data_IF_149196393458
#
_entry.id   IF_149196393458
#
_cell.length_a   1.000
_cell.length_b   1.000
_cell.length_c   1.000
_cell.angle_alpha   90.00
_cell.angle_beta   90.00
_cell.angle_gamma   90.00
#
_symmetry.space_group_name_H-M   'P 1'
#
loop_
_entity.id
_entity.type
_entity.pdbx_description
1 polymer ?
#
# COMPACT_ATOMS: atom_id res chain seq x y z
N UNK A 1 -2.02 20.92 1.25
CA UNK A 1 -0.78 21.08 0.39
C UNK A 1 0.27 20.11 0.73
N UNK A 2 -0.24 18.83 1.57
CA UNK A 2 0.44 17.51 2.04
C UNK A 2 -0.65 16.48 2.24
N UNK A 3 -0.78 15.95 1.48
CA UNK A 3 -2.05 15.13 2.01
C UNK A 3 -1.54 13.20 1.65
N UNK A 4 -1.43 13.25 3.09
CA UNK A 4 -0.48 12.07 3.70
C UNK A 4 -1.10 11.29 2.57
N UNK A 5 -2.11 10.89 1.98
CA UNK A 5 -2.73 9.91 0.88
C UNK A 5 -1.48 9.75 -0.01
N UNK A 6 -1.06 10.64 -0.87
CA UNK A 6 0.26 10.19 -2.04
C UNK A 6 1.13 9.20 -1.46
N UNK A 7 1.80 9.19 -0.39
CA UNK A 7 2.38 7.97 0.43
C UNK A 7 1.96 6.95 0.07
N UNK A 8 0.29 6.79 1.20
CA UNK A 8 -0.25 5.58 1.29
C UNK A 8 -0.72 4.48 -0.41
N UNK A 9 -1.01 5.97 -1.36
CA UNK A 9 -1.61 5.51 -2.68
C UNK A 9 -0.29 4.54 -2.98
N UNK A 10 0.76 5.08 -2.61
CA UNK A 10 2.34 3.79 -3.60
C UNK A 10 1.97 2.54 -2.67
N UNK A 11 1.61 2.46 -1.38
CA UNK A 11 1.56 1.54 -0.48
C UNK A 11 0.32 0.76 -0.84
N UNK A 12 -0.82 1.04 -0.84
CA UNK A 12 -2.35 0.48 -1.15
C UNK A 12 -2.66 1.08 -2.41
N UNK A 13 -2.86 -0.87 -3.11
CA UNK A 13 -3.80 -0.83 -4.31
C UNK A 13 -5.20 -1.26 -3.51
N UNK A 14 -5.97 -0.36 -3.65
CA UNK A 14 -7.22 -0.55 -2.97
C UNK A 14 -7.92 -1.71 -3.70
N UNK A 15 -9.25 -2.61 -2.91
CA UNK A 15 -9.37 -4.33 -3.47
C UNK A 15 -7.91 -5.20 -3.43
N UNK A 16 -6.93 -5.15 -3.46
CA UNK A 16 -5.86 -5.73 -3.60
C UNK A 16 -5.17 -5.89 -2.33
N UNK A 17 -4.50 -5.13 -1.87
CA UNK A 17 -3.86 -5.55 -0.55
C UNK A 17 -4.27 -4.18 0.69
N UNK A 18 -5.24 -3.74 0.59
CA UNK A 18 -5.95 -2.99 1.35
C UNK A 18 -7.21 -2.57 0.96
N UNK A 19 -7.73 -1.78 1.84
CA UNK A 19 -9.02 -0.75 1.12
C UNK A 19 -8.55 0.85 1.82
N UNK A 20 -9.10 1.39 0.76
CA UNK A 20 -9.21 2.80 0.97
C UNK A 20 -10.29 3.55 1.09
N UNK A 21 -10.89 4.82 1.78
CA UNK A 21 -11.68 5.48 2.12
C UNK A 21 -11.61 6.65 2.07
N UNK A 22 -12.88 7.49 1.88
CA UNK A 22 -12.83 8.73 1.72
C UNK A 22 -12.18 9.20 3.28
N UNK A 23 -11.43 11.08 2.80
CA UNK A 23 -11.37 11.31 4.39
C UNK A 23 -12.40 11.82 5.00
N UNK A 24 -12.98 11.83 6.06
CA UNK A 24 -13.92 12.39 7.31
C UNK A 24 -15.51 11.87 6.47
N UNK A 25 -15.44 10.50 6.04
CA UNK A 25 -16.45 9.61 5.63
C UNK A 25 -16.60 8.48 6.46
N UNK A 26 -16.85 9.27 7.68
CA UNK A 26 -16.92 7.86 8.59
C UNK A 26 -17.73 6.94 8.45
N UNK A 27 -18.76 6.93 7.61
CA UNK A 27 -20.23 5.55 7.34
C UNK A 27 -19.27 4.94 6.96
N UNK A 28 -18.16 5.40 5.58
CA UNK A 28 -17.81 4.22 4.68
C UNK A 28 -16.54 3.74 5.99
N UNK A 29 -15.85 3.93 6.17
CA UNK A 29 -14.58 3.89 7.63
C UNK A 29 -15.75 2.38 8.01
N UNK A 30 -16.84 2.90 8.64
CA UNK A 30 -17.60 1.45 9.32
C UNK A 30 -18.06 0.39 8.87
N UNK A 31 -18.79 1.00 7.47
CA UNK A 31 -19.05 -0.26 6.76
C UNK A 31 -17.39 -1.14 6.21
N UNK A 32 -16.59 -0.39 5.75
CA UNK A 32 -15.27 -1.43 5.77
C UNK A 32 -15.04 -1.78 6.77
N UNK A 33 -14.60 -1.40 7.88
CA UNK A 33 -14.28 -2.32 9.29
C UNK A 33 -15.17 -3.64 9.59
N UNK A 34 -16.81 -3.01 9.08
CA UNK A 34 -18.09 -4.82 9.41
C UNK A 34 -17.69 -5.27 8.11
N UNK A 35 -17.20 -5.15 6.66
CA UNK A 35 -16.91 -5.86 5.99
C UNK A 35 -15.54 -6.76 5.83
N UNK A 36 -14.48 -6.17 6.75
CA UNK A 36 -13.55 -7.20 7.26
C UNK A 36 -13.59 -7.85 8.03
N UNK A 37 -14.23 -7.69 9.47
CA UNK A 37 -14.86 -8.59 10.24
C UNK A 37 -15.48 -9.65 9.94
N UNK A 38 -16.64 -9.27 8.58
CA UNK A 38 -17.31 -10.10 8.30
C UNK A 38 -16.67 -11.44 7.18
N UNK A 39 -15.73 -10.90 6.65
CA UNK A 39 -14.67 -11.74 6.02
C UNK A 39 -13.15 -11.84 6.03
N UNK A 40 -13.24 -12.31 7.29
CA UNK A 40 -11.67 -12.96 7.96
C UNK A 40 -10.80 -12.77 6.34
N UNK A 41 -11.36 -13.95 5.66
CA UNK A 41 -10.22 -14.54 4.55
C UNK A 41 -10.11 -13.40 3.73
N UNK A 42 -10.24 -12.39 3.67
CA UNK A 42 -9.98 -11.00 3.00
C UNK A 42 -8.49 -9.95 3.99
N UNK A 43 -8.42 -10.38 5.14
CA UNK A 43 -7.87 -9.99 6.26
C UNK A 43 -6.39 -10.75 5.82
N UNK A 44 -6.72 -11.82 5.84
CA UNK A 44 -5.14 -12.69 5.35
C UNK A 44 -5.16 -12.72 4.14
N UNK A 45 -5.36 -12.67 3.09
CA UNK A 45 -5.58 -12.21 1.66
C UNK A 45 -4.33 -10.96 1.46
N UNK A 46 -5.01 -9.82 2.30
CA UNK A 46 -4.43 -8.33 2.04
C UNK A 46 -3.44 -8.41 3.33
N UNK A 47 -3.18 -9.31 3.64
CA UNK A 47 -2.45 -9.15 4.93
C UNK A 47 -1.04 -9.89 3.75
N UNK A 48 -0.93 -11.12 3.55
CA UNK A 48 -0.15 -11.42 2.49
C UNK A 48 0.30 -10.68 1.25
N UNK A 49 -0.44 -10.27 0.65
CA UNK A 49 0.09 -9.24 -0.39
C UNK A 49 0.52 -8.01 -0.12
N UNK A 50 0.29 -7.33 0.92
CA UNK A 50 0.63 -6.30 1.33
C UNK A 50 1.90 -6.60 1.92
N UNK A 51 2.65 -7.68 2.18
CA UNK A 51 3.81 -8.08 2.81
C UNK A 51 4.66 -7.95 1.62
N UNK A 52 4.03 -8.99 0.78
CA UNK A 52 4.52 -9.21 -0.59
C UNK A 52 5.03 -8.29 -1.29
N UNK A 53 4.25 -7.00 -1.85
CA UNK A 53 4.58 -5.96 -2.50
C UNK A 53 5.28 -4.98 -1.48
N UNK A 54 5.18 -5.03 -0.15
CA UNK A 54 6.39 -4.36 0.38
C UNK A 54 8.16 -4.61 0.03
N UNK A 55 8.14 -6.09 0.63
CA UNK A 55 9.25 -6.67 0.04
C UNK A 55 9.44 -6.56 -1.44
N UNK A 56 8.51 -6.48 -2.21
CA UNK A 56 9.16 -6.65 -3.74
C UNK A 56 9.74 -5.13 -4.02
N UNK A 57 8.65 -4.16 -3.70
CA UNK A 57 9.39 -2.45 -3.55
C UNK A 57 10.22 -1.56 -3.01
N UNK A 58 10.24 -2.12 -1.49
CA UNK A 58 10.74 -1.46 -0.47
C UNK A 58 11.95 -1.86 -0.04
N UNK A 59 12.70 -3.41 -0.70
CA UNK A 59 14.09 -3.91 -0.25
C UNK A 59 14.77 -3.22 -0.57
N UNK A 60 15.74 -2.72 0.56
CA UNK A 60 17.29 -2.07 0.56
C UNK A 60 17.97 -2.29 -0.64
N UNK A 61 18.19 -3.45 -0.62
CA UNK A 61 18.67 -3.95 -2.28
C UNK A 61 18.25 -3.05 -3.45
N UNK A 62 16.85 -3.04 -3.68
CA UNK A 62 16.29 -1.57 -4.89
C UNK A 62 16.37 -0.51 -4.82
N UNK A 63 16.67 0.08 -3.58
CA UNK A 63 16.77 1.09 -3.41
C UNK A 63 18.12 1.75 -3.80
N UNK A 64 19.18 0.69 -2.89
CA UNK A 64 20.87 1.04 -3.60
C UNK A 64 20.72 0.92 -4.92
N UNK A 65 19.75 -0.14 -5.93
CA UNK A 65 19.92 -0.25 -7.22
C UNK A 65 20.10 1.05 -8.05
N UNK A 66 19.04 1.33 -7.80
CA UNK A 66 18.14 2.46 -8.20
C UNK A 66 19.22 3.92 -8.24
N UNK A 67 19.72 3.65 -7.23
CA UNK A 67 20.98 5.04 -6.70
C UNK A 67 21.98 4.32 -7.83
N UNK A 68 22.49 3.31 -7.88
CA UNK A 68 23.44 3.16 -8.70
C UNK A 68 23.33 3.31 -10.29
N UNK A 69 21.80 3.38 -10.78
CA UNK A 69 21.63 2.76 -12.34
C UNK A 69 21.25 4.71 -12.71
N UNK A 70 20.90 5.34 -11.85
CA UNK A 70 21.02 6.90 -11.73
C UNK A 70 22.66 7.52 -12.38
N UNK A 71 23.70 6.68 -11.49
CA UNK A 71 24.88 7.01 -11.66
C UNK A 71 25.35 6.62 -12.86
N UNK A 72 24.77 5.61 -12.99
CA UNK A 72 25.19 4.63 -14.73
C UNK A 72 24.67 5.55 -15.72
N UNK A 73 23.65 6.51 -15.41
CA UNK A 73 22.69 6.58 -16.86
C UNK A 73 23.35 8.39 -17.07
N UNK A 74 24.33 8.84 -16.35
CA UNK A 74 24.79 10.21 -16.21
C UNK A 74 26.43 10.00 -15.97
N UNK A 75 26.62 9.05 -16.38
CA UNK A 75 27.98 8.35 -17.08
C UNK A 75 28.18 8.09 -18.44
#
# INVERSE_FOLDING_TARGET
CCNSWWGILDLVDDGVNGILFEEGNVAELGETINLLLDRSDLIDSYSVKSCEKIRKQFSGERAARQVVDIYTKLL
#
